data_IF_075040655193
#
_entry.id   IF_075040655193
#
_cell.length_a   1.000
_cell.length_b   1.000
_cell.length_c   1.000
_cell.angle_alpha   90.00
_cell.angle_beta   90.00
_cell.angle_gamma   90.00
#
_symmetry.space_group_name_H-M   'P 1'
#
loop_
_entity.id
_entity.type
_entity.pdbx_description
1 polymer ?
#
# COMPACT_ATOMS: atom_id res chain seq x y z
N UNK A 1 1.07 -14.73 17.30
CA UNK A 1 2.06 -13.97 17.15
C UNK A 1 2.39 -12.47 17.58
N UNK A 2 3.16 -11.81 17.97
CA UNK A 2 3.05 -10.69 18.33
C UNK A 2 3.24 -9.74 16.51
N UNK A 3 4.47 -10.48 16.44
CA UNK A 3 4.84 -9.73 14.61
C UNK A 3 3.67 -9.62 14.17
N UNK A 4 2.48 -10.25 14.07
CA UNK A 4 1.14 -10.26 13.41
C UNK A 4 0.17 -9.12 13.82
N UNK A 5 0.00 -9.57 14.98
CA UNK A 5 -0.36 -8.01 15.80
C UNK A 5 -0.18 -6.61 15.46
N UNK A 6 1.48 -6.63 15.91
CA UNK A 6 1.88 -5.16 15.27
C UNK A 6 1.64 -5.16 13.81
N UNK A 7 1.70 -5.73 13.01
CA UNK A 7 1.85 -5.97 11.17
C UNK A 7 -0.04 -4.78 10.97
N UNK A 8 -0.63 -5.87 11.85
CA UNK A 8 -2.45 -5.63 12.03
C UNK A 8 -2.56 -4.15 12.28
N UNK A 9 -2.02 -3.82 13.29
CA UNK A 9 -2.08 -2.43 13.66
C UNK A 9 -1.41 -1.48 12.98
N UNK A 10 -0.40 -1.24 12.98
CA UNK A 10 0.60 -0.20 11.96
C UNK A 10 -0.29 0.03 10.66
N UNK A 11 -0.50 -0.94 9.75
CA UNK A 11 -1.73 -0.97 8.82
C UNK A 11 -2.91 -0.51 8.97
N UNK A 12 -4.13 -0.79 10.27
CA UNK A 12 -4.76 0.30 10.46
C UNK A 12 -4.61 1.10 10.62
N UNK A 13 -3.71 1.77 11.28
CA UNK A 13 -3.53 3.17 11.66
C UNK A 13 -2.82 3.77 10.48
N UNK A 14 -2.11 3.11 9.48
CA UNK A 14 -1.87 4.02 8.15
C UNK A 14 -3.28 4.40 7.69
N UNK A 15 -3.84 3.51 7.64
CA UNK A 15 -5.10 3.23 6.88
C UNK A 15 -6.33 4.49 7.66
N UNK A 16 -6.54 4.53 8.87
CA UNK A 16 -6.97 5.37 9.63
C UNK A 16 -7.03 6.61 9.32
N UNK A 17 -5.64 7.01 9.60
CA UNK A 17 -4.80 8.47 9.58
C UNK A 17 -4.57 8.47 7.87
N UNK A 18 -4.35 7.93 7.19
CA UNK A 18 -4.61 8.29 5.63
C UNK A 18 -6.63 8.49 5.56
N UNK A 19 -7.13 8.22 5.64
CA UNK A 19 -8.46 8.48 5.52
C UNK A 19 -8.93 9.82 6.40
N UNK A 20 -8.40 10.31 7.56
CA UNK A 20 -8.44 11.32 8.17
C UNK A 20 -8.67 12.37 7.09
N UNK A 21 -6.72 11.95 6.92
CA UNK A 21 -6.06 13.18 5.97
C UNK A 21 -6.96 13.39 4.48
N UNK A 22 -7.53 12.72 3.83
CA UNK A 22 -8.27 11.90 2.82
C UNK A 22 -9.47 13.25 2.83
N UNK A 23 -10.22 12.82 3.99
CA UNK A 23 -11.38 13.36 4.47
C UNK A 23 -11.25 14.74 4.30
N UNK A 24 -10.28 15.35 4.45
CA UNK A 24 -9.66 17.10 4.74
C UNK A 24 -8.76 17.44 3.74
N UNK A 25 -8.38 16.79 2.86
CA UNK A 25 -7.94 17.01 1.52
C UNK A 25 -8.88 17.52 0.33
N UNK A 26 -8.72 18.51 -0.37
CA UNK A 26 -9.49 18.63 -1.46
C UNK A 26 -9.18 17.77 -3.14
N UNK A 27 -10.08 17.34 -3.16
CA UNK A 27 -10.16 16.17 -4.32
C UNK A 27 -9.24 16.58 -5.40
N UNK A 28 -9.30 17.97 -5.66
CA UNK A 28 -8.35 18.67 -7.10
C UNK A 28 -7.30 18.39 -6.40
N UNK A 29 -6.68 18.27 -5.06
CA UNK A 29 -5.63 18.56 -4.75
C UNK A 29 -4.98 16.65 -5.21
N UNK A 30 -5.53 16.38 -4.58
CA UNK A 30 -5.03 14.56 -5.00
C UNK A 30 -5.62 14.02 -6.07
N UNK A 31 -6.30 14.02 -6.78
CA UNK A 31 -6.80 13.46 -8.23
C UNK A 31 -5.80 13.21 -8.84
N UNK A 32 -4.93 14.46 -9.41
CA UNK A 32 -3.26 13.84 -10.10
C UNK A 32 -2.15 13.15 -9.45
N UNK A 33 -1.97 13.60 -8.29
CA UNK A 33 -1.08 12.43 -7.38
C UNK A 33 -1.45 10.87 -7.39
N UNK A 34 -3.07 10.82 -7.14
CA UNK A 34 -3.78 9.37 -7.29
C UNK A 34 -3.25 8.91 -8.72
N UNK A 35 -3.42 9.76 -9.33
CA UNK A 35 -3.36 8.76 -10.83
C UNK A 35 -2.21 8.64 -11.20
N UNK A 36 -1.20 9.63 -10.94
CA UNK A 36 0.06 9.10 -11.31
C UNK A 36 0.58 7.75 -10.10
N UNK A 37 -0.16 8.14 -9.04
CA UNK A 37 0.25 6.76 -8.31
C UNK A 37 0.12 5.34 -8.75
N UNK A 38 -0.97 5.42 -9.26
CA UNK A 38 -1.72 4.21 -10.07
C UNK A 38 -1.04 3.61 -11.06
N UNK A 39 -1.10 4.28 -12.00
CA UNK A 39 -0.28 4.62 -13.39
C UNK A 39 1.28 3.94 -12.83
N UNK A 40 2.21 4.37 -12.23
CA UNK A 40 3.16 3.72 -11.82
C UNK A 40 3.29 2.39 -10.69
N UNK A 41 2.54 2.11 -10.37
CA UNK A 41 1.89 1.11 -9.56
C UNK A 41 1.56 -0.18 -10.55
N UNK A 42 1.40 0.33 -12.32
CA UNK A 42 0.58 -0.38 -12.86
C UNK A 42 1.90 -0.72 -13.79
N UNK A 43 3.04 0.18 -14.16
CA UNK A 43 3.96 0.46 -14.89
C UNK A 43 5.20 -0.01 -14.27
N UNK A 44 5.54 -0.68 -12.56
CA UNK A 44 6.29 -0.95 -12.70
C UNK A 44 6.30 -2.31 -12.20
N UNK A 45 5.42 -3.97 -12.05
CA UNK A 45 5.28 -4.87 -12.77
C UNK A 45 5.32 -4.94 -13.80
N UNK A 46 5.16 -4.63 -14.62
CA UNK A 46 5.01 -4.70 -16.18
C UNK A 46 6.52 -4.32 -16.55
N UNK A 47 7.32 -3.82 -16.37
CA UNK A 47 8.62 -2.91 -16.68
C UNK A 47 9.57 -4.75 -15.60
N UNK A 48 9.13 -4.96 -14.51
CA UNK A 48 9.94 -5.65 -13.91
C UNK A 48 9.90 -7.31 -14.39
N UNK A 49 8.00 -7.50 -14.76
CA UNK A 49 8.03 -8.61 -15.67
C UNK A 49 9.06 -8.70 -17.09
N UNK A 50 8.93 -7.74 -17.51
CA UNK A 50 9.82 -7.37 -18.56
C UNK A 50 11.16 -7.62 -19.04
N UNK A 51 11.69 -7.49 -17.82
CA UNK A 51 13.16 -7.67 -17.56
C UNK A 51 13.69 -8.90 -17.30
N UNK A 52 12.90 -9.09 -16.16
CA UNK A 52 12.95 -11.20 -15.47
C UNK A 52 12.25 -11.82 -16.36
N UNK A 53 11.75 -11.70 -17.61
CA UNK A 53 11.54 -12.77 -19.03
C UNK A 53 12.72 -12.31 -19.99
N UNK A 54 12.67 -11.46 -20.18
CA UNK A 54 14.18 -10.98 -21.02
C UNK A 54 15.27 -11.29 -20.93
N UNK A 55 16.13 -10.68 -19.60
CA UNK A 55 17.06 -10.68 -19.37
C UNK A 55 17.43 -11.86 -18.68
N UNK A 56 16.54 -11.91 -17.00
CA UNK A 56 16.58 -13.08 -16.47
C UNK A 56 16.29 -14.47 -16.83
N UNK A 57 15.36 -14.79 -18.42
CA UNK A 57 15.23 -16.15 -18.62
C UNK A 57 14.46 -16.51 -18.13
N UNK A 58 13.51 -16.03 -16.66
CA UNK A 58 13.01 -16.72 -16.08
C UNK A 58 11.74 -16.97 -16.62
N UNK A 59 10.83 -18.47 -16.10
CA UNK A 59 9.62 -19.17 -15.92
C UNK A 59 8.40 -17.62 -16.29
N UNK A 60 7.34 -18.17 -16.97
CA UNK A 60 6.36 -17.06 -17.34
C UNK A 60 5.90 -17.22 -15.25
N UNK A 61 5.28 -17.95 -14.80
CA UNK A 61 4.84 -17.82 -13.21
C UNK A 61 5.96 -17.38 -12.52
N UNK A 62 7.72 -17.63 -12.83
CA UNK A 62 8.34 -17.18 -11.45
C UNK A 62 8.41 -15.24 -11.79
N UNK A 63 8.59 -15.37 -12.82
CA UNK A 63 8.48 -13.91 -13.04
C UNK A 63 7.26 -12.57 -13.52
N UNK A 64 5.97 -13.43 -12.87
CA UNK A 64 4.99 -12.75 -12.39
C UNK A 64 5.07 -12.90 -10.95
N UNK A 65 5.31 -13.60 -10.74
CA UNK A 65 5.06 -13.42 -8.88
C UNK A 65 6.22 -12.77 -8.61
N UNK A 66 7.35 -12.72 -9.01
CA UNK A 66 8.29 -11.38 -8.55
C UNK A 66 8.10 -10.47 -9.16
N UNK A 67 7.43 -10.09 -10.75
CA UNK A 67 7.09 -8.44 -10.37
C UNK A 67 5.72 -7.89 -9.97
N UNK A 68 5.15 -9.07 -9.20
CA UNK A 68 3.87 -8.28 -8.37
C UNK A 68 4.91 -7.48 -7.48
N UNK A 69 5.93 -8.46 -5.97
CA UNK A 69 5.97 -7.29 -5.51
C UNK A 69 6.52 -6.12 -5.66
N UNK A 70 7.12 -5.97 -6.95
CA UNK A 70 7.64 -4.91 -7.32
C UNK A 70 6.60 -3.82 -7.57
N UNK A 71 5.37 -3.82 -7.47
CA UNK A 71 3.90 -3.28 -7.80
C UNK A 71 3.67 -2.55 -6.12
N UNK A 72 3.98 -3.22 -4.91
CA UNK A 72 3.92 -2.77 -3.57
C UNK A 72 4.96 -2.15 -3.12
N UNK A 73 4.32 -0.96 -1.82
CA UNK A 73 5.41 -0.73 -0.81
C UNK A 73 5.51 -1.07 0.38
N UNK A 74 6.32 -0.68 0.64
CA UNK A 74 6.47 -1.12 2.02
C UNK A 74 6.14 0.00 2.95
N UNK A 75 5.50 -0.56 3.60
CA UNK A 75 4.69 0.99 5.07
C UNK A 75 5.95 1.31 5.77
N UNK A 76 7.03 0.61 6.25
CA UNK A 76 8.03 1.09 6.92
C UNK A 76 9.11 1.65 6.44
N UNK A 77 9.15 1.06 4.73
CA UNK A 77 10.40 1.97 3.98
C UNK A 77 9.88 3.63 3.70
N UNK A 78 7.95 3.76 3.27
CA UNK A 78 7.37 4.84 3.57
C UNK A 78 7.51 5.88 4.90
N UNK A 79 7.57 5.68 5.56
CA UNK A 79 7.46 6.12 7.13
C UNK A 79 9.13 6.55 6.92
N UNK A 80 10.08 5.78 6.87
CA UNK A 80 11.32 6.02 7.18
C UNK A 80 11.31 6.98 5.83
N UNK A 81 11.35 7.08 4.44
CA UNK A 81 11.06 7.93 3.42
C UNK A 81 10.25 9.43 4.31
N UNK A 82 9.05 9.53 5.02
CA UNK A 82 8.74 10.51 4.92
C UNK A 82 9.47 11.38 6.34
N UNK A 83 9.82 10.35 7.44
CA UNK A 83 10.87 10.98 8.69
C UNK A 83 12.14 11.35 7.61
N UNK A 84 13.29 10.94 6.67
CA UNK A 84 13.82 11.50 6.07
C UNK A 84 13.83 13.01 5.28
N UNK A 85 12.66 12.96 4.40
CA UNK A 85 12.03 14.15 3.88
C UNK A 85 11.67 15.31 5.47
N UNK A 86 11.25 15.01 6.10
CA UNK A 86 11.05 15.62 7.75
C UNK A 86 12.55 16.34 8.13
N UNK A 87 13.91 15.61 8.34
CA UNK A 87 14.40 16.06 8.51
C UNK A 87 15.40 16.67 7.38
N UNK A 88 15.23 16.94 6.59
CA UNK A 88 15.47 17.35 5.35
C UNK A 88 14.99 19.21 5.46
N UNK A 89 13.57 19.27 6.60
CA UNK A 89 13.09 20.70 6.82
C UNK A 89 11.98 20.94 5.50
N UNK A 90 11.66 19.51 4.82
CA UNK A 90 10.42 19.34 4.08
C UNK A 90 8.96 18.83 4.58
N UNK A 91 8.32 19.45 4.68
CA UNK A 91 7.05 18.59 5.22
C UNK A 91 6.12 17.64 4.17
N UNK A 92 6.24 16.64 4.45
CA UNK A 92 5.06 15.74 3.59
C UNK A 92 2.93 15.43 3.35
N UNK A 93 3.04 15.92 2.61
CA UNK A 93 1.26 16.08 2.21
C UNK A 93 0.63 15.42 3.37
N UNK A 94 -0.14 15.59 3.82
CA UNK A 94 -0.81 14.89 4.88
C UNK A 94 -1.57 13.54 4.03
N UNK A 95 -2.26 13.79 2.73
CA UNK A 95 -2.81 12.55 2.08
C UNK A 95 -2.02 11.71 1.44
N UNK A 96 -0.33 11.85 1.66
CA UNK A 96 0.83 10.61 1.29
C UNK A 96 0.02 9.03 1.93
N UNK A 97 -0.41 8.73 3.01
CA UNK A 97 -0.35 7.49 3.53
C UNK A 97 -1.67 6.86 2.64
N UNK A 98 -2.98 8.02 2.04
CA UNK A 98 -3.76 7.45 0.89
C UNK A 98 -3.42 6.92 -0.43
N UNK A 99 -1.87 7.93 -0.98
CA UNK A 99 -1.15 7.29 -2.01
C UNK A 99 -0.86 6.11 -1.48
N UNK A 100 -0.12 5.26 -0.40
CA UNK A 100 0.62 4.31 -0.24
C UNK A 100 -0.87 3.25 -0.66
N UNK A 101 -2.02 3.64 0.44
CA UNK A 101 -2.88 2.49 0.12
C UNK A 101 -3.27 2.19 -1.51
N UNK A 102 -3.52 3.38 -1.91
CA UNK A 102 -4.00 3.25 -3.45
C UNK A 102 -2.47 2.40 -4.07
N UNK A 103 -1.33 2.27 -3.87
CA UNK A 103 -0.50 1.80 -4.68
C UNK A 103 -0.54 0.42 -4.01
N UNK A 104 -0.90 -0.03 -2.58
CA UNK A 104 -0.57 -1.79 -2.39
C UNK A 104 -1.53 -2.54 -3.68
N UNK A 105 -2.54 -1.97 -4.07
CA UNK A 105 -3.01 -2.61 -5.34
C UNK A 105 -3.13 -3.17 -6.43
N UNK A 106 -2.98 -2.31 -7.79
CA UNK A 106 -2.66 -2.22 -8.72
C UNK A 106 -1.59 -2.77 -9.14
N UNK A 107 -0.46 -3.00 -8.54
CA UNK A 107 0.69 -3.72 -8.78
C UNK A 107 1.09 -5.41 -8.80
N UNK A 108 0.17 -5.77 -7.84
CA UNK A 108 -0.57 -7.26 -7.68
C UNK A 108 -1.46 -8.00 -8.80
N UNK A 109 -2.55 -6.88 -9.10
CA UNK A 109 -3.49 -7.39 -10.30
C UNK A 109 -2.76 -6.89 -11.51
N UNK A 110 -1.89 -6.32 -11.74
CA UNK A 110 -1.39 -6.04 -13.03
C UNK A 110 -0.19 -7.69 -13.35
N UNK A 111 0.54 -7.99 -12.19
CA UNK A 111 1.27 -8.62 -12.17
C UNK A 111 0.89 -10.23 -12.93
N UNK A 112 -0.60 -10.44 -11.74
CA UNK A 112 -1.28 -11.89 -11.96
C UNK A 112 -1.93 -11.51 -13.41
N UNK A 113 -2.71 -10.39 -13.85
CA UNK A 113 -2.92 -10.41 -14.89
C UNK A 113 -1.69 -11.18 -16.29
N UNK A 114 -0.85 -11.03 -15.90
CA UNK A 114 0.32 -11.11 -17.14
C UNK A 114 1.15 -12.35 -16.71
N UNK A 115 0.80 -12.73 -15.55
CA UNK A 115 0.94 -14.41 -15.59
C UNK A 115 0.03 -14.98 -15.58
N UNK A 116 -1.40 -14.69 -15.60
CA UNK A 116 -2.56 -15.86 -16.49
C UNK A 116 -2.60 -15.73 -17.92
N UNK A 117 -2.46 -14.67 -18.20
CA UNK A 117 -2.56 -14.29 -20.06
C UNK A 117 -1.47 -14.76 -20.90
N UNK A 118 -0.33 -14.89 -19.69
CA UNK A 118 1.18 -15.87 -20.63
C UNK A 118 1.26 -17.42 -20.45
N UNK A 119 0.20 -17.81 -19.33
CA UNK A 119 0.79 -19.27 -18.90
C UNK A 119 0.24 -20.08 -19.48
N UNK A 120 -0.63 -20.16 -20.94
CA UNK A 120 -1.20 -20.85 -21.11
C UNK A 120 -2.91 -21.71 -20.02
N UNK A 121 -3.11 -22.93 -20.53
CA UNK A 121 -4.72 -23.15 -20.54
C UNK A 121 -4.54 -24.10 -19.08
N UNK A 122 -3.76 -23.62 -18.19
CA UNK A 122 -3.27 -24.03 -16.54
C UNK A 122 -3.17 -23.63 -15.53
N UNK A 123 -3.29 -21.78 -16.05
CA UNK A 123 -3.48 -21.21 -15.07
C UNK A 123 -4.62 -21.06 -14.06
N UNK A 124 -4.46 -20.63 -13.03
CA UNK A 124 -5.68 -20.11 -11.75
C UNK A 124 -6.52 -19.07 -12.35
N UNK A 125 -7.96 -19.44 -12.27
CA UNK A 125 -8.68 -18.27 -12.73
C UNK A 125 -8.52 -16.94 -12.53
N UNK A 126 -8.54 -16.00 -13.18
CA UNK A 126 -8.55 -14.46 -12.88
C UNK A 126 -9.24 -14.50 -11.54
N UNK A 127 -10.28 -14.80 -11.33
CA UNK A 127 -11.19 -13.94 -10.93
C UNK A 127 -10.78 -14.25 -9.16
N UNK A 128 -10.51 -15.76 -9.02
CA UNK A 128 -10.23 -16.31 -7.70
C UNK A 128 -8.65 -15.59 -7.16
N UNK A 129 -7.81 -15.54 -8.32
CA UNK A 129 -6.79 -14.76 -7.90
C UNK A 129 -6.86 -13.14 -7.67
N UNK A 130 -7.76 -12.45 -8.32
CA UNK A 130 -8.49 -11.23 -7.88
C UNK A 130 -9.14 -11.33 -6.29
N UNK A 131 -10.12 -12.04 -5.78
CA UNK A 131 -10.66 -12.24 -4.73
C UNK A 131 -9.64 -12.34 -3.83
N UNK A 132 -8.72 -13.23 -3.90
CA UNK A 132 -8.00 -13.35 -3.04
C UNK A 132 -6.82 -12.38 -2.23
N UNK A 133 -6.44 -11.32 -3.40
CA UNK A 133 -5.89 -10.29 -3.53
C UNK A 133 -6.50 -9.30 -2.69
N UNK A 134 -8.59 -9.03 -3.11
CA UNK A 134 -8.87 -7.98 -2.76
C UNK A 134 -9.12 -8.51 -1.60
N UNK A 135 -9.33 -9.85 -0.79
CA UNK A 135 -9.49 -9.86 0.32
C UNK A 135 -8.12 -10.08 1.27
N UNK A 136 -7.42 -10.25 0.68
CA UNK A 136 -6.03 -9.62 1.10
C UNK A 136 -5.92 -9.08 2.77
N UNK A 137 -5.09 -9.54 3.87
CA UNK A 137 -5.37 -8.96 5.28
C UNK A 137 -4.70 -7.66 4.90
N UNK A 138 -3.73 -7.20 4.43
CA UNK A 138 -3.57 -6.05 3.83
C UNK A 138 -4.07 -4.86 3.19
N UNK A 139 -4.78 -5.35 2.01
CA UNK A 139 -6.12 -4.51 1.38
C UNK A 139 -7.44 -4.42 2.71
N UNK A 140 -7.60 -5.37 2.81
CA UNK A 140 -9.26 -5.11 4.19
C UNK A 140 -8.25 -4.07 5.37
N UNK A 141 -7.48 -3.75 5.88
CA UNK A 141 -6.72 -3.26 7.01
C UNK A 141 -6.57 -2.08 6.41
N UNK A 142 -5.77 -1.48 5.03
CA UNK A 142 -5.23 -0.05 4.45
C UNK A 142 -6.75 0.07 4.42
N UNK A 143 -7.42 -0.33 3.35
CA UNK A 143 -8.44 0.47 2.58
C UNK A 143 -9.64 0.05 3.41
N UNK A 144 -9.84 -1.05 4.29
CA UNK A 144 -11.09 -0.46 5.37
C UNK A 144 -10.60 0.33 6.44
N UNK A 145 -9.28 0.51 7.06
CA UNK A 145 -8.95 1.80 7.82
C UNK A 145 -9.61 2.90 7.23
N UNK A 146 -9.30 3.49 6.00
CA UNK A 146 -9.28 4.44 5.07
C UNK A 146 -10.75 4.52 4.90
N UNK A 147 -11.46 3.74 4.87
CA UNK A 147 -12.82 4.08 4.53
C UNK A 147 -13.43 4.49 5.98
N UNK A 148 -12.89 4.25 6.85
CA UNK A 148 -13.35 4.11 8.27
C UNK A 148 -13.19 5.15 8.85
N UNK A 149 -11.40 5.89 8.45
CA UNK A 149 -11.03 7.49 8.70
C UNK A 149 -11.71 8.11 8.10
N UNK A 150 -12.23 8.52 6.84
CA UNK A 150 -13.28 8.86 6.28
C UNK A 150 -14.45 9.79 6.86
N UNK A 151 -15.00 8.04 6.96
CA UNK A 151 -16.35 8.28 7.73
C UNK A 151 -16.58 8.94 9.29
N UNK A 152 -15.16 8.75 10.04
CA UNK A 152 -14.96 9.07 11.54
C UNK A 152 -15.10 10.82 11.44
N UNK A 153 -13.89 11.37 10.59
CA UNK A 153 -13.59 12.77 9.70
C UNK A 153 -12.86 13.10 11.30
N UNK A 154 -12.34 14.68 11.13
CA UNK A 154 -11.32 15.13 12.34
C UNK A 154 -11.78 14.95 13.43
N UNK A 155 -13.41 15.42 13.69
CA UNK A 155 -13.93 15.41 14.78
C UNK A 155 -14.16 14.28 16.06
N UNK A 156 -13.85 12.94 15.38
CA UNK A 156 -13.58 12.18 16.02
C UNK A 156 -12.40 11.63 16.25
N UNK A 157 -11.25 11.98 15.41
CA UNK A 157 -9.97 11.35 15.20
C UNK A 157 -9.66 11.96 17.11
N UNK A 158 -9.31 13.14 17.61
CA UNK A 158 -8.97 13.21 19.19
C UNK A 158 -9.32 11.88 19.66
N UNK A 159 -10.61 11.28 19.71
CA UNK A 159 -10.45 10.36 20.50
C UNK A 159 -9.69 9.04 20.36
N UNK A 160 -8.92 8.80 18.98
CA UNK A 160 -8.62 7.86 18.85
C UNK A 160 -6.34 7.75 18.47
N UNK A 161 -6.46 9.64 18.15
CA UNK A 161 -5.29 9.95 18.09
C UNK A 161 -4.00 9.31 18.60
N UNK A 162 -4.20 9.44 20.45
CA UNK A 162 -2.89 9.09 20.73
C UNK A 162 -2.49 7.94 20.38
N UNK A 163 -3.35 6.67 20.36
CA UNK A 163 -3.41 5.46 19.53
C UNK A 163 -2.81 5.08 18.02
N UNK A 164 -3.43 5.60 17.18
CA UNK A 164 -3.56 5.45 15.71
C UNK A 164 -2.96 6.87 15.24
N UNK A 165 -2.47 8.07 15.59
CA UNK A 165 -1.54 8.64 15.10
C UNK A 165 -0.75 8.15 14.45
N UNK A 166 0.02 8.39 13.07
CA UNK A 166 1.03 7.85 12.61
C UNK A 166 2.32 8.60 13.37
N UNK A 167 2.21 9.95 13.56
CA UNK A 167 3.32 10.82 13.89
C UNK A 167 3.73 10.45 16.28
N UNK A 168 2.62 9.94 16.86
CA UNK A 168 2.27 10.07 17.85
C UNK A 168 3.64 8.46 18.59
N UNK A 169 3.67 8.53 19.34
CA UNK A 169 4.79 7.61 20.01
C UNK A 169 4.39 6.57 19.98
N UNK A 170 2.59 5.86 20.29
CA UNK A 170 2.40 4.92 20.37
C UNK A 170 2.97 4.09 18.59
N UNK A 171 2.61 4.71 18.02
CA UNK A 171 2.79 4.11 16.62
C UNK A 171 4.59 3.99 16.49
N UNK A 172 5.40 4.87 16.67
CA UNK A 172 6.28 5.02 16.65
C UNK A 172 7.16 4.13 17.26
N UNK A 173 6.79 3.61 18.55
CA UNK A 173 7.26 2.54 19.46
C UNK A 173 6.66 1.24 18.73
N UNK A 174 5.31 1.04 18.58
CA UNK A 174 5.48 -0.29 17.79
C UNK A 174 6.21 -0.59 16.27
N UNK A 175 6.39 0.87 15.65
CA UNK A 175 7.07 0.39 14.80
C UNK A 175 7.99 0.22 14.80
N UNK A 176 9.32 0.27 16.00
CA UNK A 176 10.57 0.15 16.15
C UNK A 176 10.79 -1.13 16.80
N UNK A 177 9.55 -2.02 17.21
CA UNK A 177 9.59 -3.03 17.81
C UNK A 177 9.23 -3.90 16.42
N UNK A 178 8.50 -3.51 15.60
CA UNK A 178 8.51 -4.16 14.48
C UNK A 178 9.90 -4.40 13.42
N UNK A 179 10.37 -3.45 13.62
CA UNK A 179 11.68 -3.72 12.98
C UNK A 179 12.83 -4.02 13.30
N UNK A 180 12.73 -4.87 14.76
CA UNK A 180 13.47 -4.99 15.47
C UNK A 180 13.36 -6.84 15.17
#
# INVERSE_FOLDING_TARGET
DVYVGISIYLLLALGLHGGVELGRAELSAIAWPALVTVGIGCLTPVSAYLVLRRLGRFGVQDAAGIAAHYGSVSAVTFIAAQQFVKAMGAEPEGFMPTLLALLESPGIHVALAIGALNSGAGGRPMRETLHEVLTGRTMILLMGGLVIGVLMGSKNWSAIELFFDTKGPVFKGMLVIFLL
#
